data_IF_175679890955
#
_entry.id   IF_175679890955
#
_cell.length_a   1.000
_cell.length_b   1.000
_cell.length_c   1.000
_cell.angle_alpha   90.00
_cell.angle_beta   90.00
_cell.angle_gamma   90.00
#
_symmetry.space_group_name_H-M   'P 1'
#
loop_
_entity.id
_entity.type
_entity.pdbx_description
1 polymer ?
#
# COMPACT_ATOMS: atom_id res chain seq x y z
N UNK A 1 0.23 1.24 13.14
CA UNK A 1 -0.63 2.03 12.47
C UNK A 1 -0.53 2.46 10.95
N UNK A 2 -0.70 2.11 10.20
CA UNK A 2 -0.66 2.16 8.36
C UNK A 2 -1.19 3.87 8.81
N UNK A 3 -0.25 4.23 7.50
CA UNK A 3 -0.48 5.78 6.82
C UNK A 3 -2.02 5.49 6.08
N UNK A 4 -2.54 6.85 5.88
CA UNK A 4 -3.13 6.80 5.20
C UNK A 4 -2.86 7.02 3.41
N UNK A 5 -4.00 6.13 2.97
CA UNK A 5 -3.83 5.80 1.67
C UNK A 5 -4.01 7.14 0.76
N UNK A 6 -3.69 7.40 -0.76
CA UNK A 6 -4.09 8.58 -2.05
C UNK A 6 -5.66 8.30 -1.68
N UNK A 7 -5.88 9.58 -1.67
CA UNK A 7 -7.35 9.99 -1.83
C UNK A 7 -7.56 10.67 -2.90
N UNK A 8 -8.86 9.73 -4.11
CA UNK A 8 -9.07 10.56 -5.64
C UNK A 8 -10.27 10.76 -5.20
N UNK A 9 -10.59 11.99 -6.14
CA UNK A 9 -11.54 12.70 -6.56
C UNK A 9 -11.41 12.61 -8.00
N UNK A 10 -12.80 13.95 -8.13
CA UNK A 10 -13.02 13.87 -9.93
C UNK A 10 -12.11 15.07 -9.82
N UNK A 11 -11.81 15.48 -11.18
CA UNK A 11 -11.84 14.47 -12.41
C UNK A 11 -10.92 13.29 -12.68
N UNK A 12 -10.67 12.72 -13.01
CA UNK A 12 -10.54 11.17 -13.54
C UNK A 12 -8.26 11.55 -13.71
N UNK A 13 -8.36 12.71 -14.19
CA UNK A 13 -6.97 13.04 -14.57
C UNK A 13 -6.61 14.33 -13.96
N UNK A 14 -5.86 14.34 -12.83
CA UNK A 14 -5.34 15.70 -12.27
C UNK A 14 -3.88 15.64 -12.05
N UNK A 15 -3.54 16.96 -12.39
CA UNK A 15 -2.12 17.39 -12.64
C UNK A 15 -1.22 16.20 -13.28
N UNK A 16 -1.66 15.44 -14.47
CA UNK A 16 -0.70 14.40 -14.69
C UNK A 16 -1.38 13.32 -14.17
N UNK A 17 -1.52 12.63 -12.76
CA UNK A 17 -1.91 11.79 -12.26
C UNK A 17 -3.31 11.24 -12.21
N UNK A 18 -3.37 10.05 -13.10
CA UNK A 18 -4.68 9.22 -13.56
C UNK A 18 -5.41 8.81 -12.47
N UNK A 19 -6.20 9.10 -12.25
CA UNK A 19 -7.11 7.98 -10.95
C UNK A 19 -7.29 6.57 -11.24
N UNK A 20 -6.32 5.09 -10.79
CA UNK A 20 -6.37 4.17 -10.69
C UNK A 20 -7.59 3.28 -10.86
N UNK A 21 -7.47 2.39 -11.50
CA UNK A 21 -8.44 1.74 -12.84
C UNK A 21 -9.59 0.59 -11.45
N UNK A 22 -8.56 0.56 -10.81
CA UNK A 22 -9.29 -0.12 -9.56
C UNK A 22 -10.49 0.55 -8.94
N UNK A 23 -10.33 1.74 -8.85
CA UNK A 23 -11.01 2.89 -8.27
C UNK A 23 -12.37 3.42 -8.91
N UNK A 24 -12.23 2.97 -10.26
CA UNK A 24 -13.14 3.18 -11.40
C UNK A 24 -13.89 2.35 -11.47
N UNK A 25 -13.38 0.66 -11.11
CA UNK A 25 -14.17 -0.51 -11.53
C UNK A 25 -15.55 -0.52 -10.81
N UNK A 26 -15.92 0.80 -9.59
CA UNK A 26 -17.03 -0.55 -8.73
C UNK A 26 -17.30 -1.50 -7.62
N UNK A 27 -15.77 -1.99 -7.83
CA UNK A 27 -15.47 -3.36 -7.47
C UNK A 27 -15.08 -2.87 -5.40
N UNK A 28 -15.78 -3.14 -4.82
CA UNK A 28 -15.71 -2.24 -3.41
C UNK A 28 -14.38 -3.53 -2.94
N UNK A 29 -14.44 -4.86 -2.85
CA UNK A 29 -13.43 -5.97 -2.52
C UNK A 29 -11.92 -5.60 -3.05
N UNK A 30 -11.97 -4.71 -4.55
CA UNK A 30 -10.96 -4.70 -4.93
C UNK A 30 -10.10 -3.38 -4.37
N UNK A 31 -10.98 -2.14 -4.46
CA UNK A 31 -10.79 -0.88 -3.66
C UNK A 31 -10.38 -1.41 -2.06
N UNK A 32 -10.83 -2.13 -1.63
CA UNK A 32 -10.70 -1.91 -0.15
C UNK A 32 -9.05 -2.73 0.03
N UNK A 33 -8.82 -3.76 -0.76
CA UNK A 33 -7.20 -4.24 -1.27
C UNK A 33 -6.90 -3.30 -1.75
N UNK A 34 -6.45 -2.39 -2.68
CA UNK A 34 -5.84 -1.60 -3.29
C UNK A 34 -5.81 -0.58 -2.26
N UNK A 35 -6.52 0.23 -1.41
CA UNK A 35 -6.57 0.96 -0.39
C UNK A 35 -5.44 0.35 0.79
N UNK A 36 -5.28 -0.74 1.14
CA UNK A 36 -4.61 -1.29 2.08
C UNK A 36 -3.26 -1.51 1.87
N UNK A 37 -3.00 -1.53 0.07
CA UNK A 37 -1.78 -2.03 -0.63
C UNK A 37 -0.76 -0.80 -0.23
N UNK A 38 -1.57 0.25 -0.88
CA UNK A 38 -1.41 1.77 -0.83
C UNK A 38 -1.12 1.92 0.72
N UNK A 39 -1.35 2.17 1.21
CA UNK A 39 -1.75 2.68 3.36
C UNK A 39 0.01 1.89 3.66
N UNK A 40 0.25 0.39 3.15
CA UNK A 40 1.50 -0.38 3.28
C UNK A 40 2.78 0.08 2.58
N UNK A 41 2.42 0.12 1.06
CA UNK A 41 3.32 1.29 0.74
C UNK A 41 3.95 2.18 0.84
N UNK A 42 2.94 3.38 1.22
CA UNK A 42 3.35 4.16 2.10
C UNK A 42 4.21 4.36 3.29
N UNK A 43 3.62 3.17 3.62
CA UNK A 43 3.98 3.31 5.42
C UNK A 43 5.29 3.02 5.36
N UNK A 44 5.22 2.18 4.45
CA UNK A 44 7.18 1.45 4.12
C UNK A 44 8.02 2.28 3.68
N UNK A 45 7.62 3.22 2.21
CA UNK A 45 8.17 4.57 2.08
C UNK A 45 8.84 5.05 2.72
N UNK A 46 7.82 6.10 3.21
CA UNK A 46 7.53 7.07 4.36
C UNK A 46 8.01 7.22 5.79
N UNK A 47 7.74 5.61 6.41
CA UNK A 47 7.74 5.58 7.97
C UNK A 47 8.41 4.20 7.80
N UNK A 48 9.64 3.63 7.62
CA UNK A 48 10.11 2.67 7.60
C UNK A 48 9.99 2.12 9.14
N UNK A 49 10.40 2.97 10.02
CA UNK A 49 10.13 2.72 11.17
C UNK A 49 8.81 2.21 11.75
N UNK A 50 7.66 2.71 11.33
CA UNK A 50 6.20 2.61 11.45
C UNK A 50 5.89 0.69 11.21
N UNK A 51 6.50 0.76 10.00
CA UNK A 51 6.22 -0.40 9.11
C UNK A 51 7.18 -1.51 9.82
N UNK A 52 8.65 -1.63 9.79
CA UNK A 52 8.94 -2.57 10.97
C UNK A 52 8.71 -2.59 12.04
N UNK A 53 7.77 -1.81 12.79
CA UNK A 53 7.02 -2.00 14.10
C UNK A 53 5.44 -2.88 13.56
N UNK A 54 5.12 -2.86 12.39
CA UNK A 54 3.70 -3.80 12.02
C UNK A 54 4.26 -4.75 11.80
N UNK A 55 5.45 -5.10 11.23
CA UNK A 55 5.85 -6.73 10.47
C UNK A 55 6.35 -7.16 11.91
N UNK A 56 6.56 -6.84 13.18
CA UNK A 56 7.11 -7.34 14.56
C UNK A 56 8.52 -7.81 13.74
N UNK A 57 9.21 -8.35 15.20
CA UNK A 57 10.62 -8.41 14.47
C UNK A 57 10.57 -9.83 13.58
N UNK A 58 10.77 -9.37 12.74
CA UNK A 58 10.99 -10.44 11.50
C UNK A 58 11.86 -11.75 11.84
N UNK A 59 11.85 -12.73 12.69
CA UNK A 59 13.11 -13.32 13.04
C UNK A 59 13.74 -13.97 11.71
N UNK A 60 15.23 -13.74 11.73
CA UNK A 60 16.23 -13.86 10.65
C UNK A 60 16.11 -15.14 9.63
N UNK A 61 15.77 -16.12 10.04
CA UNK A 61 14.64 -16.86 9.97
C UNK A 61 14.18 -17.17 8.46
N UNK A 62 13.29 -16.30 8.48
CA UNK A 62 12.16 -16.13 7.28
C UNK A 62 12.65 -15.24 6.04
N UNK A 63 14.16 -14.66 6.38
CA UNK A 63 14.61 -13.74 5.54
C UNK A 63 15.80 -13.97 4.52
N UNK A 64 16.03 -15.67 4.87
CA UNK A 64 17.34 -16.28 4.46
C UNK A 64 16.16 -16.87 2.50
N UNK A 65 16.58 -16.40 1.68
CA UNK A 65 16.19 -16.80 0.23
C UNK A 65 16.63 -18.55 0.07
N UNK A 66 15.69 -19.34 0.32
CA UNK A 66 16.26 -21.00 0.04
C UNK A 66 17.16 -20.97 -1.17
N UNK A 67 18.69 -20.69 -1.28
CA UNK A 67 19.73 -21.08 -1.89
C UNK A 67 19.79 -22.56 -1.73
N UNK A 68 19.20 -23.75 -2.42
CA UNK A 68 19.20 -24.86 -2.75
C UNK A 68 19.29 -25.32 -4.39
#
# INVERSE_FOLDING_TARGET
>A
GLLEYPQYTRPREWNGEEVPEVLLSGHHAKIERWRREQAEERTRARRPDLWARLQGPVDPVDAAPDDD
#
